data_IF_451378503937
#
_entry.id   IF_451378503937
#
_cell.length_a   1.000
_cell.length_b   1.000
_cell.length_c   1.000
_cell.angle_alpha   90.00
_cell.angle_beta   90.00
_cell.angle_gamma   90.00
#
_symmetry.space_group_name_H-M   'P 1'
#
loop_
_entity.id
_entity.type
_entity.pdbx_description
1 polymer ?
#
# COMPACT_ATOMS: atom_id res chain seq x y z
N UNK A 1 -7.46 -3.40 16.44
CA UNK A 1 -7.16 -3.27 15.14
C UNK A 1 -8.14 -2.98 14.12
N UNK A 2 -8.86 -2.42 13.59
CA UNK A 2 -10.05 -2.47 12.60
C UNK A 2 -9.42 -3.45 11.64
N UNK A 3 -10.75 -4.45 11.37
CA UNK A 3 -10.61 -5.81 10.44
C UNK A 3 -10.21 -5.31 8.98
N UNK A 4 -9.44 -5.93 8.60
CA UNK A 4 -8.88 -5.56 7.07
C UNK A 4 -9.52 -6.06 6.13
N UNK A 5 -9.40 -5.90 5.06
CA UNK A 5 -10.33 -6.47 4.02
C UNK A 5 -8.69 -7.41 3.56
N UNK A 6 -9.25 -8.91 3.43
CA UNK A 6 -8.59 -9.88 3.03
C UNK A 6 -6.98 -9.56 2.16
N UNK A 7 -5.98 -10.13 2.06
CA UNK A 7 -4.80 -9.45 1.66
C UNK A 7 -5.00 -10.40 0.18
N UNK A 8 -6.12 -11.28 0.30
CA UNK A 8 -6.38 -12.34 -1.45
C UNK A 8 -7.32 -11.20 -1.95
N UNK A 9 -8.03 -10.39 -1.87
CA UNK A 9 -9.00 -9.66 -1.97
C UNK A 9 -8.02 -8.56 -2.87
N UNK A 10 -7.49 -8.20 -2.16
CA UNK A 10 -6.57 -6.69 -2.59
C UNK A 10 -5.77 -7.15 -3.68
N UNK A 11 -5.25 -8.44 -4.19
CA UNK A 11 -4.34 -8.83 -4.68
C UNK A 11 -5.12 -9.29 -6.32
N UNK A 12 -6.31 -9.66 -5.73
CA UNK A 12 -7.54 -10.14 -7.00
C UNK A 12 -7.14 -8.80 -7.59
N UNK A 13 -7.56 -8.07 -6.99
CA UNK A 13 -7.92 -6.17 -7.82
C UNK A 13 -6.96 -5.98 -8.67
N UNK A 14 -6.13 -5.91 -8.15
CA UNK A 14 -4.36 -5.31 -8.64
C UNK A 14 -3.79 -6.25 -9.61
N UNK A 15 -3.57 -7.47 -9.53
CA UNK A 15 -2.81 -8.67 -10.15
C UNK A 15 -2.51 -7.86 -11.61
N UNK A 16 -1.97 -8.51 -12.36
CA UNK A 16 -1.70 -7.81 -13.77
C UNK A 16 -2.09 -9.54 -14.33
N UNK A 17 -1.63 -10.73 -13.63
CA UNK A 17 -2.56 -12.15 -14.33
C UNK A 17 -2.05 -12.59 -13.17
N UNK A 18 -2.71 -14.19 -13.51
CA UNK A 18 -3.59 -14.87 -12.21
C UNK A 18 -2.55 -14.90 -10.94
N UNK A 19 -1.47 -15.53 -11.63
CA UNK A 19 -0.13 -15.63 -10.29
C UNK A 19 0.61 -14.61 -10.30
N UNK A 20 0.38 -13.34 -10.72
CA UNK A 20 0.82 -12.11 -10.12
C UNK A 20 0.38 -11.93 -8.49
N UNK A 21 1.14 -12.00 -7.46
CA UNK A 21 0.90 -11.87 -6.41
C UNK A 21 2.22 -10.83 -5.60
N UNK A 22 3.53 -11.28 -6.30
CA UNK A 22 3.91 -9.79 -5.89
C UNK A 22 4.98 -8.85 -6.62
N UNK A 23 3.93 -8.43 -7.32
CA UNK A 23 4.08 -7.34 -8.02
C UNK A 23 4.04 -6.06 -7.23
N UNK A 24 5.35 -5.22 -8.09
CA UNK A 24 5.11 -3.54 -7.11
C UNK A 24 3.33 -3.18 -7.00
N UNK A 25 2.76 -2.92 -8.03
CA UNK A 25 1.97 -2.88 -7.71
C UNK A 25 1.24 -3.40 -6.66
N UNK A 26 1.03 -4.65 -6.70
CA UNK A 26 0.54 -5.41 -5.53
C UNK A 26 0.54 -5.22 -4.57
N UNK A 27 1.86 -4.76 -4.16
CA UNK A 27 2.13 -4.36 -2.37
C UNK A 27 1.87 -3.52 -2.54
N UNK A 28 2.17 -1.92 -3.71
CA UNK A 28 1.42 -0.98 -2.99
C UNK A 28 -0.15 -1.16 -2.59
N UNK A 29 -0.45 -1.58 -3.32
CA UNK A 29 -2.49 -1.82 -2.82
C UNK A 29 -2.51 -2.39 -1.78
N UNK A 30 -1.54 -3.27 -1.36
CA UNK A 30 -1.83 -3.61 0.37
C UNK A 30 -1.66 -2.95 1.39
N UNK A 31 0.05 -2.22 0.88
CA UNK A 31 0.57 -1.35 1.48
C UNK A 31 -0.36 -0.08 1.90
N UNK A 32 -0.93 0.52 0.84
CA UNK A 32 -2.22 1.50 1.20
C UNK A 32 -3.67 1.02 1.60
N UNK A 33 -3.71 -0.10 1.56
CA UNK A 33 -4.76 -0.32 2.29
C UNK A 33 -4.59 -0.57 4.08
N UNK A 34 -3.06 -0.94 4.36
CA UNK A 34 -3.07 -0.95 5.69
C UNK A 34 -2.50 0.35 6.41
N UNK A 35 -1.89 1.10 5.53
CA UNK A 35 -1.86 2.47 5.96
C UNK A 35 -2.76 3.27 6.19
N UNK A 36 -4.21 2.97 5.40
CA UNK A 36 -5.33 3.67 5.67
C UNK A 36 -5.79 3.33 7.09
N UNK A 37 -5.92 2.06 7.54
CA UNK A 37 -6.49 1.26 8.40
C UNK A 37 -5.69 1.53 9.50
N UNK A 38 -4.31 1.68 9.60
CA UNK A 38 -3.99 1.59 10.54
C UNK A 38 -3.43 3.51 11.06
N UNK A 39 -3.70 4.63 10.19
CA UNK A 39 -3.90 5.92 10.36
C UNK A 39 -5.27 6.03 10.90
N UNK A 40 -6.23 5.29 10.49
CA UNK A 40 -7.41 5.34 11.15
C UNK A 40 -7.47 4.81 12.87
N UNK A 41 -6.86 3.41 12.83
CA UNK A 41 -6.86 2.90 14.60
C UNK A 41 -5.81 4.13 15.48
N UNK A 42 -4.75 4.99 14.40
CA UNK A 42 -4.10 6.08 15.53
C UNK A 42 -5.08 7.18 15.65
N UNK A 43 -5.89 7.49 15.37
CA UNK A 43 -6.93 8.66 15.46
C UNK A 43 -7.31 8.91 16.81
N UNK A 44 -7.64 7.05 17.34
CA UNK A 44 -8.22 6.80 18.51
C UNK A 44 -7.44 5.94 19.57
N UNK A 45 -6.15 6.14 19.36
CA UNK A 45 -4.72 5.34 19.75
C UNK A 45 -3.93 6.11 19.93
N UNK A 46 -3.59 7.47 20.53
CA UNK A 46 -2.73 8.41 19.66
C UNK A 46 -1.44 7.80 20.45
N UNK A 47 -1.22 6.97 21.46
CA UNK A 47 -0.27 6.41 22.05
C UNK A 47 0.00 5.25 21.99
N UNK A 48 -0.65 4.46 20.71
CA UNK A 48 0.63 3.22 20.61
C UNK A 48 1.42 3.24 19.77
N UNK A 49 2.90 3.50 20.09
CA UNK A 49 3.66 3.43 19.49
C UNK A 49 4.52 2.47 18.58
N UNK A 50 4.20 1.22 18.60
CA UNK A 50 4.32 0.38 18.25
C UNK A 50 3.36 0.51 16.62
N UNK A 51 2.43 0.64 16.94
CA UNK A 51 1.58 1.10 15.56
C UNK A 51 1.72 2.47 14.72
N UNK A 52 2.55 3.37 14.93
CA UNK A 52 2.90 4.27 14.93
C UNK A 52 4.21 4.30 14.09
N UNK A 53 4.93 3.26 14.97
CA UNK A 53 6.49 2.52 13.91
C UNK A 53 6.17 1.97 13.31
N UNK A 54 4.85 0.97 13.09
CA UNK A 54 4.59 0.42 11.80
C UNK A 54 3.94 1.18 10.61
N UNK A 55 3.40 1.99 11.20
CA UNK A 55 2.99 2.66 9.71
C UNK A 55 4.12 3.63 9.26
N UNK A 56 5.16 3.91 9.88
CA UNK A 56 6.36 4.78 9.56
C UNK A 56 6.93 3.92 7.93
N UNK A 57 7.01 2.45 9.09
CA UNK A 57 7.89 1.47 7.97
C UNK A 57 7.27 1.42 6.72
N UNK A 58 5.76 1.03 6.45
CA UNK A 58 5.01 0.63 5.69
C UNK A 58 4.45 2.28 4.92
N UNK A 59 4.43 3.34 5.39
CA UNK A 59 4.72 4.61 4.08
C UNK A 59 6.15 4.51 3.76
N UNK A 60 7.39 4.02 4.28
CA UNK A 60 8.31 4.14 3.56
C UNK A 60 9.00 3.62 2.83
N UNK A 61 7.91 2.19 2.83
CA UNK A 61 8.40 1.02 1.92
C UNK A 61 7.36 1.45 0.28
N UNK A 62 5.91 1.58 1.05
CA UNK A 62 5.50 2.23 -0.34
C UNK A 62 6.18 3.15 -1.41
N UNK A 63 6.57 4.09 -0.44
CA UNK A 63 7.49 5.25 -1.48
C UNK A 63 8.70 4.31 -1.87
N UNK A 64 9.16 3.86 -1.46
CA UNK A 64 10.13 2.58 -2.21
C UNK A 64 9.48 1.87 -3.59
N UNK A 65 8.70 1.40 -3.24
CA UNK A 65 8.27 1.06 -4.74
C UNK A 65 7.34 1.69 -5.76
N UNK A 66 6.95 2.95 -5.23
CA UNK A 66 6.66 3.70 -6.26
C UNK A 66 7.57 4.28 -7.01
N UNK A 67 9.27 5.08 -6.21
CA UNK A 67 10.09 5.35 -6.65
C UNK A 67 10.70 4.54 -7.46
N UNK A 68 10.73 3.13 -7.27
CA UNK A 68 11.08 2.01 -8.09
C UNK A 68 10.85 1.73 -9.66
N UNK A 69 8.74 1.81 -9.77
CA UNK A 69 8.31 2.04 -10.66
C UNK A 69 8.30 3.26 -11.80
N UNK A 70 8.79 4.47 -10.66
CA UNK A 70 9.19 5.84 -11.53
C UNK A 70 9.90 5.81 -12.41
N UNK A 71 11.10 5.03 -11.87
CA UNK A 71 12.41 4.79 -12.54
C UNK A 71 12.71 3.64 -13.55
N UNK A 72 11.95 2.69 -13.69
CA UNK A 72 11.38 1.69 -14.53
C UNK A 72 10.93 1.31 -15.18
N UNK A 73 9.00 2.36 -14.65
CA UNK A 73 8.00 2.25 -15.92
C UNK A 73 7.02 2.82 -15.55
N UNK A 74 7.60 4.21 -16.03
CA UNK A 74 6.53 5.31 -15.69
C UNK A 74 5.06 4.99 -16.13
N UNK A 75 4.84 4.46 -16.99
CA UNK A 75 3.44 4.25 -17.38
C UNK A 75 2.66 3.39 -15.63
N UNK A 76 3.40 2.42 -15.87
CA UNK A 76 2.97 1.33 -14.58
C UNK A 76 2.89 2.46 -13.20
N UNK A 77 3.76 3.03 -13.18
CA UNK A 77 3.83 4.16 -11.44
C UNK A 77 2.50 5.15 -12.32
N UNK A 78 2.28 5.57 -12.98
CA UNK A 78 1.07 6.70 -13.32
C UNK A 78 -0.25 5.90 -13.34
N UNK A 79 -0.58 4.97 -13.98
CA UNK A 79 -1.25 3.98 -13.41
C UNK A 79 -1.88 3.57 -12.15
N UNK A 80 -0.57 3.31 -11.19
CA UNK A 80 -1.15 2.67 -9.73
C UNK A 80 -1.10 4.35 -8.95
N UNK A 81 -0.77 5.12 -9.53
CA UNK A 81 -0.97 6.45 -8.55
C UNK A 81 -2.40 7.05 -8.76
N UNK A 82 -3.00 7.11 -10.41
CA UNK A 82 -4.24 7.46 -10.60
C UNK A 82 -5.83 6.46 -9.57
N UNK A 83 -5.33 5.06 -10.25
CA UNK A 83 -5.75 3.65 -9.75
C UNK A 83 -6.21 3.84 -7.84
N UNK A 84 -5.33 4.20 -7.05
CA UNK A 84 -5.12 4.32 -5.93
C UNK A 84 -5.25 5.63 -5.02
N UNK A 85 -5.62 6.66 -5.85
CA UNK A 85 -5.30 7.88 -5.51
C UNK A 85 -4.38 8.92 -4.71
N UNK A 86 -3.09 8.37 -4.76
CA UNK A 86 -1.96 8.90 -4.41
C UNK A 86 -1.50 10.03 -4.92
N UNK A 87 -0.64 10.81 -4.08
CA UNK A 87 -0.04 11.72 -4.71
C UNK A 87 1.47 11.76 -5.27
N UNK A 88 1.58 10.10 -5.18
CA UNK A 88 3.00 9.88 -5.50
C UNK A 88 3.56 8.29 -4.83
#
# INVERSE_FOLDING_TARGET
MPDLRAKTDIIAEHRRHETDTGSPEVQIAVLTERIGLLTEHLRSHTRDHASRRGLLKMVGRRRHLLDYLARTDVERYRSIIARLGLRR
#
